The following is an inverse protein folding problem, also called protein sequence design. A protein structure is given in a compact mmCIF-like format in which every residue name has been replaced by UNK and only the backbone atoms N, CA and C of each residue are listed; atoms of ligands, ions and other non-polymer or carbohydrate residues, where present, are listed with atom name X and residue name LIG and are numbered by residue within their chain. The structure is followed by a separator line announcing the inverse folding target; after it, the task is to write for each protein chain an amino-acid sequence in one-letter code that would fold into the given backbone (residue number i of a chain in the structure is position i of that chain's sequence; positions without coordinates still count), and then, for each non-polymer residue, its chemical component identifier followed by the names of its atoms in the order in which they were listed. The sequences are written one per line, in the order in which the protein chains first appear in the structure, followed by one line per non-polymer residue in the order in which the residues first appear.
data_IF_301464299210
#
_entry.id   IF_301464299210
#
_cell.length_a   1.000
_cell.length_b   1.000
_cell.length_c   1.000
_cell.angle_alpha   90.00
_cell.angle_beta   90.00
_cell.angle_gamma   90.00
#
_symmetry.space_group_name_H-M   'P 1'
#
loop_
_entity.id
_entity.type
_entity.pdbx_description
1 polymer ?
#
# COMPACT_ATOMS: atom_id res chain seq x y z
N UNK A 1 10.53 -4.34 -41.26
CA UNK A 1 10.81 -5.71 -39.75
C UNK A 1 11.40 -4.96 -38.82
N UNK A 2 10.63 -4.83 -37.81
CA UNK A 2 11.10 -4.18 -36.67
C UNK A 2 10.65 -3.32 -35.54
N UNK A 3 9.30 -3.46 -35.62
CA UNK A 3 8.52 -2.88 -34.44
C UNK A 3 9.37 -2.96 -32.75
N UNK A 4 10.19 -1.81 -32.48
CA UNK A 4 10.87 -1.92 -31.12
C UNK A 4 9.54 -1.41 -30.42
N UNK A 5 9.57 -2.26 -29.06
CA UNK A 5 8.52 -2.17 -28.15
C UNK A 5 8.51 -0.63 -27.79
N UNK A 6 7.19 0.02 -27.97
CA UNK A 6 6.62 1.19 -27.46
C UNK A 6 5.92 0.90 -26.07
N UNK A 7 6.11 0.56 -25.06
CA UNK A 7 5.56 -0.22 -23.61
C UNK A 7 6.02 0.15 -22.84
N UNK A 8 7.27 0.69 -22.57
CA UNK A 8 7.80 1.12 -21.75
C UNK A 8 7.66 2.54 -21.12
N UNK A 9 7.10 3.52 -22.08
CA UNK A 9 6.83 4.95 -21.99
C UNK A 9 5.46 4.95 -20.95
N UNK A 10 4.81 3.57 -20.99
CA UNK A 10 3.78 4.01 -20.39
C UNK A 10 3.16 3.86 -19.06
N UNK A 11 4.13 3.49 -18.14
CA UNK A 11 3.91 3.06 -17.06
C UNK A 11 4.39 4.70 -16.37
N UNK A 12 5.21 5.40 -16.63
CA UNK A 12 5.50 6.58 -15.84
C UNK A 12 4.41 7.57 -16.25
N UNK A 13 3.84 7.53 -17.40
CA UNK A 13 2.67 8.70 -17.92
C UNK A 13 1.56 8.25 -17.34
N UNK A 14 1.74 6.99 -16.67
CA UNK A 14 0.30 6.56 -15.92
C UNK A 14 -0.19 6.77 -14.28
N UNK A 15 1.51 7.15 -13.89
CA UNK A 15 1.85 7.37 -13.07
C UNK A 15 1.95 8.88 -12.54
N UNK A 16 2.36 9.69 -13.69
CA UNK A 16 1.95 11.19 -13.88
C UNK A 16 0.82 11.63 -14.24
N UNK A 17 -0.76 11.09 -14.64
CA UNK A 17 -1.89 11.27 -14.74
C UNK A 17 -2.51 11.15 -13.20
N UNK A 18 -1.80 10.11 -12.33
CA UNK A 18 -2.66 10.25 -10.67
C UNK A 18 -1.60 11.69 -10.38
N UNK A 19 -1.32 12.68 -10.64
CA UNK A 19 -0.86 14.32 -9.82
C UNK A 19 -2.31 14.65 -9.88
N UNK A 20 -3.30 14.26 -9.78
CA UNK A 20 -4.40 14.56 -8.91
C UNK A 20 -4.72 14.27 -7.58
N UNK A 21 -3.94 15.91 -6.83
CA UNK A 21 -4.29 14.84 -4.93
C UNK A 21 -6.02 14.46 -5.21
N UNK A 22 -6.80 13.43 -4.86
CA UNK A 22 -7.69 13.09 -4.79
C UNK A 22 -7.86 13.17 -3.18
N UNK A 23 -7.83 14.26 -3.10
CA UNK A 23 -7.39 14.85 -1.12
C UNK A 23 -7.86 16.19 -1.31
N UNK A 24 -9.24 16.27 -0.33
CA UNK A 24 -9.52 17.88 -0.32
C UNK A 24 -9.37 18.08 0.79
N UNK A 25 -8.95 17.55 1.74
CA UNK A 25 -8.25 18.13 3.00
C UNK A 25 -6.49 18.82 3.04
N UNK A 26 -6.22 19.34 4.31
CA UNK A 26 -5.23 20.12 4.24
C UNK A 26 -3.85 19.19 4.00
N UNK A 27 -2.80 19.84 3.96
CA UNK A 27 -1.66 19.16 4.37
C UNK A 27 -1.30 17.59 5.53
N UNK A 28 -1.80 16.69 4.78
CA UNK A 28 -1.60 15.33 6.21
C UNK A 28 -0.61 15.59 6.73
N UNK A 29 -0.55 15.48 8.24
CA UNK A 29 0.57 15.24 9.67
C UNK A 29 1.57 14.11 8.65
N UNK A 30 2.84 14.04 9.41
CA UNK A 30 3.35 12.62 9.50
C UNK A 30 2.87 11.53 9.66
N UNK A 31 3.30 10.68 8.74
CA UNK A 31 2.92 8.70 9.32
C UNK A 31 4.11 8.55 10.14
N UNK A 32 3.84 8.17 11.17
CA UNK A 32 4.25 7.19 12.12
C UNK A 32 4.33 5.56 11.97
N UNK A 33 5.57 5.31 11.66
CA UNK A 33 5.54 4.10 11.97
C UNK A 33 6.08 3.55 13.55
N UNK A 34 5.51 2.25 14.19
CA UNK A 34 5.81 2.05 15.49
C UNK A 34 6.08 0.74 15.92
N UNK A 35 6.69 0.16 17.04
CA UNK A 35 6.97 -1.25 16.69
C UNK A 35 5.36 -1.68 17.36
N UNK A 36 5.24 -2.85 17.56
CA UNK A 36 3.58 -3.36 18.35
C UNK A 36 4.51 -4.36 19.39
N UNK A 37 4.16 -3.98 20.51
CA UNK A 37 4.25 -4.60 21.65
C UNK A 37 4.36 -3.62 23.20
N UNK A 38 4.45 -4.31 23.84
CA UNK A 38 4.75 -3.75 25.53
C UNK A 38 5.67 -2.75 25.86
N UNK A 39 6.69 -2.53 24.50
CA UNK A 39 7.49 -1.63 25.19
C UNK A 39 7.90 -0.87 23.01
N UNK A 40 6.45 -0.20 22.46
CA UNK A 40 5.93 0.24 21.59
C UNK A 40 7.32 1.59 20.98
N UNK A 41 8.01 1.28 20.20
CA UNK A 41 9.02 2.43 19.87
C UNK A 41 8.47 2.84 18.25
N UNK A 42 8.98 4.42 17.92
CA UNK A 42 9.07 5.06 16.72
C UNK A 42 10.39 3.73 16.06
N UNK A 43 10.26 3.60 14.84
CA UNK A 43 10.76 3.67 13.68
C UNK A 43 11.07 4.50 12.78
N UNK A 44 12.32 5.39 13.08
CA UNK A 44 12.02 6.67 12.51
C UNK A 44 13.70 6.50 11.52
N UNK A 45 14.24 5.14 11.55
CA UNK A 45 15.12 4.87 10.46
C UNK A 45 15.31 3.65 9.60
N UNK A 46 15.39 3.38 8.34
CA UNK A 46 15.58 2.57 7.02
C UNK A 46 15.91 0.92 7.69
N UNK A 47 17.18 0.93 8.32
CA UNK A 47 17.85 -0.49 8.81
C UNK A 47 17.40 -0.68 10.21
N UNK A 48 16.86 -0.47 10.40
CA UNK A 48 15.61 -1.11 11.39
C UNK A 48 14.89 -1.35 11.23
N UNK A 49 13.89 -0.66 10.67
CA UNK A 49 12.53 -1.53 9.26
C UNK A 49 13.24 -2.39 8.74
N UNK A 50 14.58 -2.63 7.89
CA UNK A 50 14.87 -3.70 7.26
C UNK A 50 15.63 -4.99 8.17
N UNK A 51 15.62 -4.62 9.60
CA UNK A 51 16.07 -5.62 10.66
C UNK A 51 14.46 -6.45 11.26
N UNK A 52 13.37 -5.50 10.96
CA UNK A 52 12.06 -6.24 11.50
C UNK A 52 11.74 -7.24 9.92
N UNK A 53 12.09 -6.57 8.58
CA UNK A 53 11.86 -7.90 7.60
C UNK A 53 11.47 -8.65 7.08
N UNK A 54 10.65 -9.36 6.62
CA UNK A 54 11.01 -10.39 6.27
C UNK A 54 10.70 -10.79 4.92
N UNK A 55 10.99 -11.88 4.24
CA UNK A 55 10.46 -11.77 2.27
C UNK A 55 8.94 -11.78 1.90
N UNK A 56 8.30 -10.87 1.64
CA UNK A 56 7.51 -11.06 1.15
C UNK A 56 6.75 -11.76 0.00
N UNK A 57 5.46 -12.72 0.64
CA UNK A 57 4.97 -13.81 0.10
C UNK A 57 4.39 -13.48 -1.39
N UNK A 58 4.28 -14.01 -2.21
CA UNK A 58 2.38 -13.61 -3.31
C UNK A 58 1.52 -15.03 -3.16
N UNK A 59 0.42 -14.59 -3.77
CA UNK A 59 -0.63 -15.30 -4.15
C UNK A 59 -0.02 -16.31 -5.33
N UNK A 60 -0.02 -17.66 -5.75
CA UNK A 60 -0.17 -18.04 -6.88
C UNK A 60 -0.79 -19.31 -6.76
N UNK A 61 -2.04 -19.11 -7.74
CA UNK A 61 -2.86 -20.70 -8.22
C UNK A 61 -3.42 -20.60 -6.14
N UNK A 62 -3.85 -19.82 -6.00
CA UNK A 62 -4.69 -19.62 -4.37
C UNK A 62 -3.82 -20.28 -3.24
N UNK A 63 -2.02 -20.54 -3.96
CA UNK A 63 -1.39 -20.86 -3.05
C UNK A 63 -0.07 -19.50 -2.50
N UNK A 64 -0.04 -19.66 -1.21
CA UNK A 64 0.61 -18.23 -0.54
C UNK A 64 2.57 -18.81 -0.57
N UNK A 65 3.06 -18.11 -1.52
CA UNK A 65 4.64 -18.75 -1.74
C UNK A 65 5.62 -17.58 -1.88
N UNK A 66 7.26 -18.05 -1.62
CA UNK A 66 8.15 -16.99 -1.71
C UNK A 66 8.93 -17.20 -3.22
N UNK A 67 8.16 -16.66 -4.15
CA UNK A 67 8.61 -16.91 -5.12
C UNK A 67 9.53 -15.37 -5.85
N UNK A 68 10.51 -15.36 -5.77
CA UNK A 68 11.46 -14.19 -5.94
C UNK A 68 11.62 -13.79 -7.84
N UNK A 69 10.98 -14.59 -8.37
CA UNK A 69 10.64 -14.56 -10.06
C UNK A 69 9.65 -13.24 -10.22
N UNK A 70 8.72 -13.37 -9.44
CA UNK A 70 7.29 -12.75 -9.41
C UNK A 70 7.54 -11.53 -8.31
N UNK A 71 8.17 -11.70 -7.54
CA UNK A 71 8.01 -10.72 -6.20
C UNK A 71 8.78 -10.97 -5.42
N UNK A 72 10.32 -9.59 -5.95
CA UNK A 72 11.61 -9.64 -4.64
C UNK A 72 11.24 -8.08 -3.97
N UNK A 73 10.97 -8.04 -2.77
CA UNK A 73 10.44 -6.80 -1.91
C UNK A 73 10.41 -7.53 -0.43
N UNK A 74 11.02 -6.83 0.50
CA UNK A 74 10.91 -7.37 1.97
C UNK A 74 9.40 -6.70 2.58
N UNK A 75 9.25 -7.14 3.62
CA UNK A 75 8.17 -7.11 4.08
C UNK A 75 7.86 -7.03 5.71
N UNK A 76 7.46 -6.13 6.59
CA UNK A 76 6.82 -6.24 7.71
C UNK A 76 5.04 -6.43 8.00
N UNK A 77 5.32 -7.40 9.16
CA UNK A 77 3.92 -7.66 9.21
C UNK A 77 3.22 -6.82 9.89
N UNK A 78 1.85 -7.04 9.76
CA UNK A 78 1.20 -5.80 10.98
C UNK A 78 0.62 -5.93 11.92
N UNK A 79 1.41 -7.46 12.48
CA UNK A 79 1.24 -8.08 13.93
C UNK A 79 2.92 -6.94 14.89
N UNK A 80 3.69 -6.88 13.90
CA UNK A 80 5.13 -6.57 14.23
C UNK A 80 5.05 -4.82 14.49
N UNK A 81 4.48 -4.11 13.07
CA UNK A 81 4.45 -2.74 13.58
C UNK A 81 2.79 -2.40 13.34
N UNK A 82 3.02 -0.67 13.76
CA UNK A 82 1.47 0.14 13.92
C UNK A 82 1.31 1.64 12.90
N UNK A 83 0.85 1.68 12.19
CA UNK A 83 0.94 2.91 11.70
C UNK A 83 -0.20 4.04 12.23
N UNK A 84 0.60 4.97 12.83
CA UNK A 84 -0.15 6.54 13.45
C UNK A 84 0.18 7.34 12.24
N UNK A 85 -1.38 7.99 12.09
CA UNK A 85 -1.31 8.78 11.07
C UNK A 85 -2.69 9.48 10.89
N UNK A 86 -2.64 10.75 11.36
CA UNK A 86 -4.01 11.39 12.02
C UNK A 86 -4.62 12.37 10.55
N UNK A 87 -4.18 11.88 9.35
CA UNK A 87 -5.21 12.04 8.27
C UNK A 87 -6.08 10.45 7.90
N UNK A 88 -5.72 9.28 8.69
CA UNK A 88 -5.99 8.04 8.22
C UNK A 88 -7.65 8.52 8.10
N UNK A 89 -8.22 8.79 8.85
CA UNK A 89 -9.94 8.70 9.15
C UNK A 89 -10.33 9.26 7.73
N UNK A 90 -10.20 10.87 7.84
CA UNK A 90 -10.21 11.70 6.53
C UNK A 90 -10.32 10.83 4.94
N UNK A 91 -8.82 10.31 5.37
CA UNK A 91 -8.45 9.04 4.04
C UNK A 91 -9.63 8.41 3.47
N UNK A 92 -9.86 7.61 4.45
CA UNK A 92 -10.47 6.57 5.09
C UNK A 92 -12.32 6.75 4.10
N UNK A 93 -12.58 7.55 4.60
CA UNK A 93 -13.92 8.18 4.35
C UNK A 93 -13.91 8.81 2.85
N UNK A 94 -13.05 9.99 2.15
CA UNK A 94 -12.61 10.33 1.47
C UNK A 94 -12.69 8.87 0.44
N UNK A 95 -11.83 8.16 0.34
CA UNK A 95 -11.71 6.99 0.15
C UNK A 95 -12.42 6.04 -0.12
N UNK A 96 -13.81 6.04 0.66
CA UNK A 96 -15.41 5.21 0.85
C UNK A 96 -16.26 5.83 -0.27
N UNK A 97 -16.08 7.28 0.04
CA UNK A 97 -17.03 8.43 -0.61
C UNK A 97 -16.97 7.83 -2.54
N UNK A 98 -15.65 8.31 -2.53
CA UNK A 98 -15.66 7.91 -4.04
C UNK A 98 -15.50 6.62 -4.49
N UNK A 99 -15.12 5.67 -4.10
CA UNK A 99 -15.83 4.46 -4.01
C UNK A 99 -16.83 3.96 -3.95
N UNK A 100 -18.06 4.95 -3.55
CA UNK A 100 -19.39 4.34 -3.30
C UNK A 100 -19.58 3.34 -2.40
N UNK A 101 -18.81 3.13 -0.88
CA UNK A 101 -18.58 1.91 -0.33
C UNK A 101 -19.39 1.88 0.95
N UNK A 102 -19.89 3.62 1.28
CA UNK A 102 -21.12 3.33 2.35
C UNK A 102 -20.56 4.36 3.32
N UNK A 103 -21.05 4.30 4.61
CA UNK A 103 -20.21 4.34 5.81
C UNK A 103 -19.99 3.32 6.52
N UNK A 104 -18.80 3.43 7.91
CA UNK A 104 -18.52 2.45 8.41
C UNK A 104 -17.50 1.72 8.14
N UNK A 105 -16.60 2.23 6.98
CA UNK A 105 -15.44 1.74 6.21
C UNK A 105 -14.20 2.12 6.89
N UNK A 106 -13.09 0.80 7.87
CA UNK A 106 -12.07 1.33 8.39
C UNK A 106 -10.45 0.72 7.87
N UNK A 107 -9.85 1.27 7.97
CA UNK A 107 -8.57 1.01 7.45
C UNK A 107 -7.81 0.03 8.54
N UNK A 108 -7.21 -1.14 7.80
CA UNK A 108 -6.63 -2.28 8.65
C UNK A 108 -5.11 -2.45 7.82
N UNK A 109 -4.32 -2.43 8.59
CA UNK A 109 -2.60 -2.42 8.34
C UNK A 109 -2.73 -4.30 7.57
N UNK A 110 -1.87 -4.19 6.57
CA UNK A 110 -1.63 -5.54 5.90
C UNK A 110 -0.44 -5.78 6.40
N UNK A 111 0.57 -5.15 5.66
CA UNK A 111 1.81 -4.98 6.01
C UNK A 111 3.00 -3.36 5.32
N UNK A 112 3.75 -3.29 6.13
CA UNK A 112 4.57 -2.79 5.51
C UNK A 112 5.45 -2.50 4.80
N UNK A 113 5.59 -2.42 3.40
CA UNK A 113 6.57 -3.09 2.29
C UNK A 113 7.63 -2.11 2.09
N UNK A 114 9.01 -2.86 2.12
CA UNK A 114 10.22 -2.30 1.34
C UNK A 114 11.17 -2.44 0.03
N UNK A 115 11.30 -1.51 -0.56
CA UNK A 115 11.23 -1.72 -1.79
C UNK A 115 12.84 -1.24 -1.97
N UNK A 116 14.03 -2.21 -2.20
CA UNK A 116 15.52 -1.61 -2.27
C UNK A 116 15.64 -1.44 -3.36
N UNK A 117 16.62 -1.05 -3.94
CA UNK A 117 17.37 -0.59 -5.35
C UNK A 117 17.18 -2.09 -5.73
N UNK A 118 16.20 -2.14 -7.11
CA UNK A 118 15.94 -3.34 -7.92
C UNK A 118 14.99 -4.37 -7.30
N UNK A 119 14.69 -4.31 -6.29
CA UNK A 119 13.13 -4.94 -5.88
C UNK A 119 11.72 -4.98 -6.84
N UNK A 120 11.14 -5.21 -6.96
CA UNK A 120 10.50 -5.30 -7.67
C UNK A 120 8.63 -6.23 -7.39
N UNK A 121 7.77 -6.05 -7.84
CA UNK A 121 6.29 -6.76 -7.76
C UNK A 121 5.77 -6.69 -8.84
N UNK A 122 5.86 -8.16 -9.86
CA UNK A 122 5.23 -8.00 -11.48
C UNK A 122 3.42 -7.80 -11.15
N UNK A 123 2.91 -7.14 -12.04
CA UNK A 123 2.07 -7.02 -12.62
C UNK A 123 0.70 -8.13 -12.22
N UNK A 124 0.02 -7.65 -11.10
CA UNK A 124 -0.95 -8.54 -10.06
C UNK A 124 -2.20 -8.25 -9.98
N UNK A 125 -3.24 -8.89 -9.58
CA UNK A 125 -4.89 -8.47 -8.60
C UNK A 125 -4.43 -9.02 -7.82
N UNK A 126 -4.79 -8.09 -6.92
CA UNK A 126 -4.88 -8.11 -5.11
C UNK A 126 -5.92 -9.44 -4.85
N UNK A 127 -5.17 -10.17 -4.03
CA UNK A 127 -6.05 -11.19 -3.22
C UNK A 127 -7.21 -10.56 -2.22
N UNK A 128 -8.38 -11.25 -2.03
CA UNK A 128 -9.23 -10.86 -1.26
C UNK A 128 -8.57 -11.03 0.49
N UNK A 129 -8.78 -10.10 1.78
CA UNK A 129 -7.22 -11.18 2.30
C UNK A 129 -8.34 -10.98 3.60
N UNK A 130 -9.57 -11.04 3.71
CA UNK A 130 -10.70 -11.27 4.56
C UNK A 130 -12.03 -10.85 3.73
N UNK A 131 -13.58 -11.29 4.64
CA UNK A 131 -14.53 -11.56 3.76
C UNK A 131 -15.07 -9.78 3.51
N UNK A 132 -14.61 -8.90 4.57
CA UNK A 132 -15.30 -7.70 4.57
C UNK A 132 -14.12 -6.95 3.66
N UNK A 133 -12.98 -7.34 3.10
CA UNK A 133 -11.90 -5.98 2.22
C UNK A 133 -12.71 -5.93 0.98
N UNK A 134 -13.01 -4.36 0.70
CA UNK A 134 -13.58 -4.29 -0.07
C UNK A 134 -12.20 -3.03 -1.32
N UNK A 135 -11.35 -2.83 -0.88
CA UNK A 135 -10.12 -2.03 -1.35
C UNK A 135 -8.72 -2.04 -0.52
N UNK A 136 -7.94 -2.01 -1.10
CA UNK A 136 -6.67 -1.59 -0.77
C UNK A 136 -6.10 -0.20 -0.89
N UNK A 137 -5.39 0.64 0.06
CA UNK A 137 -5.65 1.88 0.18
C UNK A 137 -3.79 1.56 0.39
N UNK A 138 -2.65 1.96 -0.64
CA UNK A 138 -1.13 2.01 -0.33
C UNK A 138 -1.04 3.69 0.20
N UNK A 139 0.23 3.74 1.26
CA UNK A 139 0.36 5.00 1.88
C UNK A 139 2.38 4.97 1.46
N UNK A 140 2.36 5.36 0.72
CA UNK A 140 3.74 5.87 0.05
C UNK A 140 4.26 7.60 1.29
N UNK A 141 5.42 6.74 1.80
CA UNK A 141 6.35 7.35 3.00
C UNK A 141 7.83 7.55 2.23
N UNK A 142 8.44 8.65 2.15
CA UNK A 142 9.27 9.43 1.51
C UNK A 142 10.66 10.04 2.00
N UNK A 143 11.25 9.13 2.88
CA UNK A 143 12.43 9.84 3.36
C UNK A 143 12.85 10.59 4.58
N UNK A 144 12.29 9.73 5.70
CA UNK A 144 13.44 10.63 7.07
C UNK A 144 12.81 11.54 7.85
N UNK A 145 11.83 12.49 7.29
CA UNK A 145 11.29 13.71 8.03
C UNK A 145 9.82 14.29 7.21
N UNK A 146 9.83 13.71 6.21
CA UNK A 146 8.58 14.86 5.73
C UNK A 146 7.30 14.14 5.49
N UNK A 147 6.27 14.61 5.16
CA UNK A 147 4.74 14.22 4.93
C UNK A 147 4.54 12.88 3.74
N UNK A 148 3.20 12.34 3.91
CA UNK A 148 3.17 11.55 3.13
C UNK A 148 2.70 12.24 1.85
N UNK A 149 3.59 12.15 0.66
CA UNK A 149 3.02 12.77 -0.65
C UNK A 149 2.23 12.23 -1.46
N UNK A 150 1.25 10.52 -1.04
CA UNK A 150 1.02 9.75 -2.00
C UNK A 150 0.15 9.13 -1.05
N UNK A 151 -0.98 9.54 -1.71
CA UNK A 151 -2.36 7.88 -1.05
C UNK A 151 -2.54 7.24 -2.47
N UNK A 152 -2.45 6.05 -2.93
CA UNK A 152 -3.18 5.49 -3.91
C UNK A 152 -4.17 4.42 -3.46
N UNK A 153 -5.17 4.96 -3.83
CA UNK A 153 -6.19 4.02 -3.82
C UNK A 153 -6.53 4.00 -4.90
N UNK A 154 -6.72 2.13 -5.44
CA UNK A 154 -8.06 1.75 -6.07
C UNK A 154 -7.37 0.34 -6.24
N UNK A 155 -8.11 -0.99 -6.29
CA UNK A 155 -8.33 -1.67 -6.83
C UNK A 155 -9.43 -2.54 -6.62
N UNK A 156 -10.48 -2.15 -7.50
CA UNK A 156 -11.80 -2.99 -6.89
C UNK A 156 -12.22 -4.04 -7.91
N UNK A 157 -12.95 -5.33 -7.26
CA UNK A 157 -13.49 -6.15 -7.77
C UNK A 157 -14.69 -6.12 -6.77
N UNK A 158 -15.88 -5.79 -7.86
CA UNK A 158 -16.81 -5.43 -7.60
C UNK A 158 -18.22 -6.95 -7.42
N UNK A 159 -18.37 -7.06 -6.00
CA UNK A 159 -19.72 -7.87 -6.06
C UNK A 159 -20.76 -7.02 -5.77
N UNK A 160 -21.81 -6.60 -6.28
CA UNK A 160 -23.02 -5.73 -6.39
C UNK A 160 -24.01 -6.77 -5.24
N UNK A 161 -24.20 -6.56 -3.57
CA UNK A 161 -25.38 -6.96 -3.35
C UNK A 161 -26.18 -6.33 -3.56
N UNK A 162 -27.00 -7.30 -4.56
CA UNK A 162 -28.61 -7.19 -4.59
C UNK A 162 -29.10 -7.10 -3.01
N UNK A 163 -29.52 -5.86 -2.67
CA UNK A 163 -30.69 -5.95 -1.77
C UNK A 163 -32.04 -5.19 -2.15
#
# INVERSE_FOLDING_TARGET
MLRHCTLIRCFHKLMEELDCPRWSGSIPGPVTLKTVGASSAVIDNVDDLISMCEQARCGVNGKCVTDLTVRNTLRVAADRASVEWPAMSQAVEDCAAHLGLGSGVTAQLHDVLVYRPGDFFKRHVDSIKHPHHRATMVLDTVGTSCGCRRVLGRKLRGTRALS
#
